data_IF_471763824791
#
_entry.id   IF_471763824791
#
_cell.length_a   1.000
_cell.length_b   1.000
_cell.length_c   1.000
_cell.angle_alpha   90.00
_cell.angle_beta   90.00
_cell.angle_gamma   90.00
#
_symmetry.space_group_name_H-M   'P 1'
#
loop_
_entity.id
_entity.type
_entity.pdbx_description
1 polymer ?
#
# COMPACT_ATOMS: atom_id res chain seq x y z
N UNK A 1 -20.05 26.66 0.07
CA UNK A 1 -19.36 25.78 1.36
C UNK A 1 -19.67 24.51 1.55
N UNK A 2 -19.79 23.42 0.61
CA UNK A 2 -20.57 22.26 0.34
C UNK A 2 -19.70 21.27 -0.59
N UNK A 3 -19.15 21.94 -1.27
CA UNK A 3 -18.43 21.10 -2.61
C UNK A 3 -17.14 20.43 -2.36
N UNK A 4 -16.15 20.65 -1.10
CA UNK A 4 -14.80 20.05 -1.21
C UNK A 4 -15.04 18.21 -0.15
N UNK A 5 -16.45 17.92 0.28
CA UNK A 5 -16.71 16.85 0.50
C UNK A 5 -16.60 15.54 -0.32
N UNK A 6 -16.97 15.67 -1.76
CA UNK A 6 -17.23 14.78 -2.29
C UNK A 6 -16.33 14.09 -3.22
N UNK A 7 -14.62 14.61 -3.04
CA UNK A 7 -13.46 14.03 -3.83
C UNK A 7 -13.57 13.54 -2.36
N UNK A 8 -13.11 13.59 -1.51
CA UNK A 8 -12.67 12.42 -0.54
C UNK A 8 -13.88 10.83 -0.30
N UNK A 9 -15.18 11.25 -0.40
CA UNK A 9 -15.82 9.92 -0.62
C UNK A 9 -16.23 9.31 -1.81
N UNK A 10 -15.28 9.67 -3.52
CA UNK A 10 -15.08 9.28 -4.68
C UNK A 10 -14.13 7.75 -4.07
N UNK A 11 -13.56 7.91 -2.90
CA UNK A 11 -12.78 6.51 -3.20
C UNK A 11 -12.89 5.67 -1.92
N UNK A 12 -14.47 5.67 -1.40
CA UNK A 12 -15.13 4.76 -0.73
C UNK A 12 -15.71 3.22 -1.29
N UNK A 13 -14.97 3.26 -2.80
CA UNK A 13 -15.65 1.70 -2.76
C UNK A 13 -15.23 0.89 -3.84
N UNK A 14 -14.11 1.29 -4.12
CA UNK A 14 -13.22 0.48 -5.22
C UNK A 14 -11.95 0.01 -4.21
N UNK A 15 -11.26 -0.60 -4.28
CA UNK A 15 -9.75 -1.32 -4.32
C UNK A 15 -8.80 -0.61 -4.87
N UNK A 16 -7.69 0.30 -4.52
CA UNK A 16 -7.24 0.96 -5.42
C UNK A 16 -6.54 0.27 -6.79
N UNK A 17 -6.71 1.12 -7.61
CA UNK A 17 -6.03 0.58 -8.99
C UNK A 17 -4.98 -0.25 -9.19
N UNK A 18 -3.80 0.14 -8.35
CA UNK A 18 -2.89 -0.31 -8.21
C UNK A 18 -3.03 -1.86 -7.93
N UNK A 19 -3.78 -2.44 -7.02
CA UNK A 19 -4.10 -4.14 -6.42
C UNK A 19 -4.32 -4.83 -7.72
N UNK A 20 -4.89 -4.56 -8.31
CA UNK A 20 -5.18 -5.33 -9.84
C UNK A 20 -4.28 -5.24 -10.61
N UNK A 21 -3.10 -4.70 -10.64
CA UNK A 21 -2.05 -4.41 -11.36
C UNK A 21 -1.72 -5.82 -11.83
N UNK A 22 -1.22 -6.31 -13.16
CA UNK A 22 -0.33 -7.35 -13.79
C UNK A 22 1.20 -7.05 -13.47
N UNK A 23 2.00 -7.82 -13.60
CA UNK A 23 3.56 -7.53 -13.16
C UNK A 23 3.87 -6.84 -14.47
N UNK A 24 3.23 -6.70 -15.62
CA UNK A 24 3.60 -5.74 -16.70
C UNK A 24 2.90 -4.13 -16.66
N UNK A 25 1.37 -3.76 -15.84
CA UNK A 25 1.42 -2.77 -15.47
C UNK A 25 2.51 -2.31 -14.26
N UNK A 26 2.85 -3.10 -14.11
CA UNK A 26 3.89 -2.28 -12.65
C UNK A 26 5.31 -2.04 -13.35
N UNK A 27 5.58 -2.82 -14.32
CA UNK A 27 6.45 -2.92 -15.11
C UNK A 27 6.34 -1.14 -16.29
N UNK A 28 5.35 -1.35 -16.10
CA UNK A 28 4.84 0.05 -17.28
C UNK A 28 4.63 1.37 -16.26
N UNK A 29 4.61 1.09 -14.84
CA UNK A 29 4.55 1.80 -14.05
C UNK A 29 6.21 2.76 -13.74
N UNK A 30 6.79 1.42 -13.64
CA UNK A 30 8.19 1.65 -13.27
C UNK A 30 9.14 2.19 -14.54
N UNK A 31 8.86 2.18 -16.06
CA UNK A 31 8.99 3.37 -16.89
C UNK A 31 8.73 4.57 -16.83
N UNK A 32 7.58 4.39 -16.54
CA UNK A 32 6.88 5.82 -16.41
C UNK A 32 7.80 7.04 -15.11
N UNK A 33 8.01 6.22 -14.30
CA UNK A 33 8.92 6.65 -12.83
C UNK A 33 10.21 7.22 -13.29
N UNK A 34 11.20 6.89 -14.62
CA UNK A 34 11.93 6.86 -15.28
C UNK A 34 12.97 6.36 -15.66
N UNK A 35 12.78 4.53 -15.23
CA UNK A 35 13.28 3.46 -15.10
C UNK A 35 13.16 2.26 -15.98
N UNK A 36 13.12 2.66 -16.98
CA UNK A 36 12.62 1.16 -17.98
C UNK A 36 13.72 0.10 -18.36
N UNK A 37 15.33 0.34 -17.37
CA UNK A 37 15.89 -0.28 -17.32
C UNK A 37 15.80 -1.32 -16.23
N UNK A 38 15.18 -1.21 -15.50
CA UNK A 38 14.02 -2.22 -14.25
C UNK A 38 12.82 -3.08 -14.69
N UNK A 39 12.35 -2.49 -15.96
CA UNK A 39 11.10 -3.49 -16.26
C UNK A 39 11.45 -4.99 -16.35
N UNK A 40 12.46 -5.37 -16.77
CA UNK A 40 12.76 -6.87 -17.03
C UNK A 40 12.55 -7.20 -15.53
N UNK A 41 13.20 -6.77 -14.54
CA UNK A 41 13.76 -7.30 -12.65
C UNK A 41 12.33 -7.21 -12.63
N UNK A 42 11.22 -6.58 -12.76
CA UNK A 42 9.51 -6.46 -11.54
C UNK A 42 9.20 -7.65 -12.86
N UNK A 43 8.79 -7.77 -14.08
CA UNK A 43 8.14 -8.84 -14.78
C UNK A 43 8.87 -10.14 -14.80
N UNK A 44 10.10 -10.70 -14.51
CA UNK A 44 10.90 -11.73 -14.54
C UNK A 44 10.60 -12.24 -12.91
N UNK A 45 10.77 -11.41 -11.29
CA UNK A 45 10.26 -11.63 -10.65
C UNK A 45 8.83 -11.93 -10.06
N UNK A 46 8.02 -11.39 -11.53
CA UNK A 46 6.55 -11.38 -10.97
C UNK A 46 5.61 -10.33 -10.11
N UNK A 47 6.64 -9.44 -9.91
CA UNK A 47 5.71 -8.39 -9.04
C UNK A 47 4.97 -7.71 -9.63
N UNK A 48 3.51 -8.39 -9.04
CA UNK A 48 1.91 -7.74 -9.41
C UNK A 48 2.01 -7.01 -8.07
N UNK A 49 0.73 -6.12 -8.61
CA UNK A 49 0.38 -4.81 -7.66
C UNK A 49 0.31 -5.20 -6.39
N UNK A 50 -0.14 -6.50 -5.57
CA UNK A 50 -0.16 -7.16 -4.48
C UNK A 50 0.83 -7.27 -3.32
N UNK A 51 2.07 -8.26 -4.29
CA UNK A 51 3.43 -7.99 -3.92
C UNK A 51 4.17 -6.51 -3.88
N UNK A 52 3.75 -5.59 -4.95
CA UNK A 52 4.51 -4.18 -4.69
C UNK A 52 4.00 -3.51 -3.36
N UNK A 53 3.19 -4.16 -2.68
CA UNK A 53 2.50 -3.86 -0.86
C UNK A 53 3.96 -4.30 -0.34
N UNK A 54 4.19 -5.77 -0.43
CA UNK A 54 5.82 -6.02 0.26
C UNK A 54 7.12 -5.55 -0.09
N UNK A 55 7.38 -4.70 -1.13
CA UNK A 55 8.36 -4.02 -1.71
C UNK A 55 8.87 -2.86 -0.57
N UNK A 56 10.08 -3.58 -0.22
CA UNK A 56 10.69 -2.72 1.09
C UNK A 56 12.12 -2.29 0.00
N UNK A 57 12.51 -1.13 0.80
CA UNK A 57 13.98 -0.85 0.34
C UNK A 57 14.91 -2.12 0.59
N UNK A 58 14.82 -2.80 1.53
CA UNK A 58 15.73 -3.76 1.91
C UNK A 58 15.38 -4.91 0.98
N UNK A 59 14.28 -4.68 -0.08
CA UNK A 59 13.91 -5.57 -1.31
C UNK A 59 14.53 -5.44 -2.59
N UNK A 60 14.41 -4.09 -2.90
CA UNK A 60 14.63 -3.45 -3.99
C UNK A 60 16.42 -4.37 -4.34
N UNK A 61 17.44 -4.45 -3.82
CA UNK A 61 18.66 -4.86 -4.06
C UNK A 61 18.69 -6.36 -4.57
N UNK A 62 17.80 -7.32 -3.57
CA UNK A 62 17.36 -8.42 -4.23
C UNK A 62 17.03 -8.58 -5.48
N UNK A 63 15.81 -7.92 -5.75
CA UNK A 63 15.28 -7.29 -7.27
C UNK A 63 16.43 -7.08 -8.61
N UNK A 64 17.37 -7.02 -8.25
CA UNK A 64 18.04 -6.50 -9.60
C UNK A 64 18.40 -4.42 -8.97
N UNK A 65 18.14 -4.11 -8.27
CA UNK A 65 18.31 -2.50 -7.99
C UNK A 65 18.93 -2.45 -6.94
N UNK A 66 20.80 -1.87 -7.10
CA UNK A 66 21.91 -2.11 -6.24
C UNK A 66 22.25 -0.62 -6.09
N UNK A 67 22.11 0.33 -7.06
CA UNK A 67 21.90 1.73 -6.74
C UNK A 67 21.04 2.71 -5.74
N UNK A 68 21.49 2.97 -5.45
CA UNK A 68 21.42 3.85 -3.43
C UNK A 68 20.25 4.58 -4.20
N UNK A 69 20.09 5.70 -4.88
CA UNK A 69 19.45 7.12 -5.09
C UNK A 69 18.10 6.48 -5.71
N UNK A 70 18.47 5.05 -6.81
CA UNK A 70 16.99 4.33 -7.53
C UNK A 70 16.41 3.83 -6.13
N UNK A 71 16.87 3.20 -5.25
CA UNK A 71 15.98 2.57 -4.65
C UNK A 71 15.43 3.85 -3.42
N UNK A 72 15.65 4.31 -3.44
CA UNK A 72 15.31 5.82 -2.54
C UNK A 72 14.24 6.21 -2.89
N UNK A 73 14.12 6.48 -4.35
CA UNK A 73 13.05 7.40 -5.31
C UNK A 73 12.26 6.67 -5.33
N UNK A 74 12.86 5.07 -5.50
CA UNK A 74 11.64 4.16 -5.76
C UNK A 74 10.72 3.93 -4.54
N UNK A 75 11.55 3.43 -3.42
CA UNK A 75 10.57 3.31 -1.85
C UNK A 75 10.11 4.64 -2.22
N UNK A 76 10.63 6.05 -2.52
CA UNK A 76 9.48 7.01 -2.46
C UNK A 76 7.97 6.89 -3.07
N UNK A 77 8.69 6.38 -4.06
CA UNK A 77 6.94 6.41 -5.14
C UNK A 77 6.49 5.22 -4.93
N UNK A 78 6.85 4.46 -4.16
CA UNK A 78 5.93 2.90 -3.97
C UNK A 78 4.93 3.28 -2.74
N UNK A 79 5.44 4.39 -1.32
CA UNK A 79 4.71 5.16 -0.51
C UNK A 79 3.56 5.78 -1.15
N UNK A 80 4.10 6.44 -2.13
CA UNK A 80 3.17 7.86 -2.68
C UNK A 80 2.29 7.47 -3.02
N UNK A 81 2.47 5.96 -3.97
CA UNK A 81 1.69 5.03 -4.52
C UNK A 81 0.24 4.40 -3.76
N UNK A 82 1.04 3.65 -2.43
CA UNK A 82 0.32 2.75 -1.54
C UNK A 82 -0.40 4.42 -0.34
N UNK A 83 -0.19 5.22 -0.55
CA UNK A 83 -0.46 6.54 0.03
C UNK A 83 -0.27 6.04 1.59
N UNK A 84 0.80 5.37 2.16
CA UNK A 84 1.80 4.95 3.51
C UNK A 84 2.58 6.27 3.67
N UNK A 85 2.49 6.71 5.22
CA UNK A 85 3.59 7.67 5.46
C UNK A 85 4.73 7.29 6.11
N UNK A 86 5.77 8.55 5.12
CA UNK A 86 7.36 7.37 5.80
C UNK A 86 7.10 7.32 6.94
N UNK A 87 7.89 5.93 7.90
CA UNK A 87 8.58 5.61 8.84
C UNK A 87 9.37 7.08 9.37
N UNK A 88 9.28 7.82 10.39
CA UNK A 88 9.44 8.46 11.11
C UNK A 88 10.50 8.09 12.31
N UNK A 89 11.51 8.32 12.07
CA UNK A 89 12.65 7.62 13.24
C UNK A 89 11.87 8.59 15.14
N UNK A 90 11.23 9.45 14.78
CA UNK A 90 11.17 10.12 15.94
C UNK A 90 9.66 10.04 16.47
N UNK A 91 8.67 9.28 15.30
CA UNK A 91 7.40 8.85 15.92
C UNK A 91 7.35 8.06 17.05
N UNK A 92 6.18 8.77 17.82
CA UNK A 92 6.20 8.27 19.22
C UNK A 92 5.37 6.66 19.39
N UNK A 93 6.40 5.90 19.94
CA UNK A 93 5.42 4.61 20.27
C UNK A 93 4.25 4.58 20.83
N UNK A 94 3.74 5.82 21.24
CA UNK A 94 2.78 6.08 21.81
C UNK A 94 1.36 5.85 21.09
N UNK A 95 1.83 6.68 19.92
CA UNK A 95 0.80 6.61 18.86
C UNK A 95 0.71 5.40 17.82
N UNK A 96 -0.99 4.33 17.64
CA UNK A 96 -0.96 3.89 16.99
C UNK A 96 -0.58 2.84 15.96
N UNK A 97 -0.15 2.09 15.71
CA UNK A 97 1.02 1.05 15.60
C UNK A 97 -0.04 0.25 13.72
N UNK A 98 0.61 1.00 12.66
CA UNK A 98 0.07 0.92 11.27
C UNK A 98 -1.21 1.86 11.47
N UNK A 99 -0.96 3.23 10.23
CA UNK A 99 -2.74 3.33 9.84
C UNK A 99 -3.00 2.52 9.17
N UNK A 100 -4.18 3.05 9.32
CA UNK A 100 -5.68 2.50 8.94
C UNK A 100 -5.53 1.63 7.52
N UNK A 101 -4.49 2.50 6.19
CA UNK A 101 -4.50 2.49 4.98
C UNK A 101 -3.23 1.09 4.89
N UNK A 102 -2.30 1.34 5.92
CA UNK A 102 -1.26 0.27 5.80
C UNK A 102 -1.78 -1.24 6.31
N UNK A 103 -2.42 -1.38 7.77
CA UNK A 103 -2.96 -2.71 7.87
C UNK A 103 -3.96 -3.46 6.95
N UNK A 104 -5.05 -2.10 6.23
CA UNK A 104 -5.76 -2.78 5.44
C UNK A 104 -4.82 -3.61 4.15
N UNK A 105 -3.91 -3.26 3.41
CA UNK A 105 -2.91 -3.56 2.58
C UNK A 105 -2.02 -4.53 2.93
N UNK A 106 -1.87 -5.08 4.48
CA UNK A 106 -0.84 -6.25 4.52
C UNK A 106 -2.07 -7.24 4.87
N UNK A 107 -3.73 -6.76 4.96
CA UNK A 107 -4.30 -8.16 4.57
C UNK A 107 -5.05 -8.14 3.06
N UNK A 108 -4.13 -7.21 2.45
CA UNK A 108 -4.72 -7.85 1.07
C UNK A 108 -3.31 -7.73 0.32
N UNK A 109 -2.11 -8.03 0.72
CA UNK A 109 -1.12 -8.61 0.07
C UNK A 109 -0.76 -10.32 0.10
N UNK A 110 -1.32 -10.84 1.10
CA UNK A 110 -2.24 -12.08 1.04
C UNK A 110 -2.93 -12.93 -0.17
N UNK A 111 -2.60 -13.28 -0.59
CA UNK A 111 -3.87 -14.32 -1.30
C UNK A 111 -4.48 -15.35 -1.00
N UNK A 112 -5.96 -15.23 -1.15
CA UNK A 112 -6.96 -15.87 -0.36
C UNK A 112 -8.04 -15.30 -1.13
N UNK A 113 -9.21 -16.10 -0.66
CA UNK A 113 -10.49 -15.67 -0.64
C UNK A 113 -11.25 -14.40 0.48
N UNK A 114 -10.64 -14.82 1.78
CA UNK A 114 -11.02 -13.71 2.76
C UNK A 114 -10.29 -12.34 2.11
N UNK A 115 -8.82 -12.20 1.68
CA UNK A 115 -8.25 -10.68 1.59
C UNK A 115 -9.01 -10.61 0.01
N UNK A 116 -9.56 -11.39 -0.95
CA UNK A 116 -10.28 -10.71 -2.27
C UNK A 116 -11.54 -10.28 -1.68
N UNK A 117 -12.41 -11.34 -0.94
CA UNK A 117 -13.52 -10.43 -0.71
C UNK A 117 -13.43 -9.05 0.32
N UNK A 118 -12.49 -8.61 1.14
CA UNK A 118 -12.18 -7.76 2.02
C UNK A 118 -12.26 -6.08 0.73
N UNK A 119 -12.99 -5.14 1.19
CA UNK A 119 -12.84 -3.87 0.79
C UNK A 119 -12.23 -3.24 1.55
N UNK A 120 -11.80 -1.99 1.14
CA UNK A 120 -11.43 -0.83 1.96
C UNK A 120 -12.38 -0.30 3.08
N UNK A 121 -13.95 0.34 2.43
CA UNK A 121 -15.33 0.00 2.95
C UNK A 121 -15.49 -0.76 4.08
N UNK A 122 -15.11 -2.19 3.96
CA UNK A 122 -15.70 -3.11 4.78
C UNK A 122 -14.75 -3.29 5.52
N UNK A 123 -13.43 -2.92 5.55
CA UNK A 123 -12.06 -2.78 6.62
C UNK A 123 -12.29 -1.52 7.86
N UNK A 124 -13.23 -0.48 7.50
CA UNK A 124 -13.55 0.65 7.77
C UNK A 124 -14.43 0.29 8.84
N UNK A 125 -15.32 -0.47 8.11
CA UNK A 125 -16.57 -0.88 9.25
C UNK A 125 -16.06 -2.10 10.38
N UNK A 126 -14.93 -2.80 9.93
CA UNK A 126 -14.83 -3.50 10.89
C UNK A 126 -13.65 -2.85 12.09
N UNK A 127 -13.16 -1.98 12.09
CA UNK A 127 -12.44 -1.17 12.65
C UNK A 127 -13.49 -0.41 13.56
N UNK A 128 -14.61 0.29 13.08
CA UNK A 128 -15.29 1.23 14.11
C UNK A 128 -15.78 0.58 15.01
N UNK A 129 -16.26 -1.25 14.68
CA UNK A 129 -16.62 -2.07 14.78
C UNK A 129 -15.95 -2.48 16.64
N UNK A 130 -14.90 -3.04 16.19
CA UNK A 130 -13.85 -3.23 17.30
C UNK A 130 -13.36 -2.08 18.27
N UNK A 131 -13.41 -0.59 17.91
CA UNK A 131 -13.03 0.46 18.81
C UNK A 131 -14.53 0.83 19.49
N UNK A 132 -15.68 0.18 19.41
CA UNK A 132 -16.79 0.31 20.24
C UNK A 132 -16.47 -0.53 20.98
N UNK A 133 -16.29 -2.13 20.75
CA UNK A 133 -15.99 -2.84 21.47
C UNK A 133 -15.10 -2.82 22.95
N UNK A 134 -14.27 -2.36 22.37
CA UNK A 134 -13.05 -1.76 23.58
C UNK A 134 -13.72 -0.96 24.71
N UNK A 135 -14.37 0.37 24.22
CA UNK A 135 -14.83 1.16 24.97
C UNK A 135 -15.99 0.75 25.35
N UNK A 136 -16.58 -0.34 25.36
CA UNK A 136 -17.75 -0.64 26.01
C UNK A 136 -17.01 -1.96 27.32
N UNK A 137 -16.37 -2.51 26.94
CA UNK A 137 -15.44 -3.35 28.34
C UNK A 137 -15.01 -2.35 29.91
N UNK A 138 -14.97 -1.03 29.05
CA UNK A 138 -13.95 -0.22 30.56
C UNK A 138 -15.76 -0.03 31.60
N UNK A 139 -15.97 -1.23 31.73
CA UNK A 139 -16.90 -0.72 33.31
C UNK A 139 -15.93 -1.41 34.81
#
# INVERSE_FOLDING_TARGET
>A
MAETASAAMRKEALDPAYLTWSSQQVADWMADLGYPQYRECFTTNGIDGRKLILVDASHLPSLGITDFEHIKHISRSVRDLLAIEEPYWNRSISLPHREMTGMYLERKSITGPKADSLTYGKYLKELKKEELAKNGTKR
#
